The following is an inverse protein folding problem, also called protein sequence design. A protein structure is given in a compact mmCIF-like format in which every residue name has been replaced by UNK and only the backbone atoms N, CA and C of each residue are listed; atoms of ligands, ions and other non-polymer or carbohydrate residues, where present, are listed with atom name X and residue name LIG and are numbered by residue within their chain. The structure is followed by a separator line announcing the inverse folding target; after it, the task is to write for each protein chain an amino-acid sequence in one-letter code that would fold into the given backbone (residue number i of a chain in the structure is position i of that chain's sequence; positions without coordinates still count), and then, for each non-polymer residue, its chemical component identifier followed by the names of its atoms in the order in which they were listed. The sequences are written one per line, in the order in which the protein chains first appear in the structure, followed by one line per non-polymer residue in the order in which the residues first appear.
data_IF_574095003005
#
_entry.id   IF_574095003005
#
_cell.length_a   1.000
_cell.length_b   1.000
_cell.length_c   1.000
_cell.angle_alpha   90.00
_cell.angle_beta   90.00
_cell.angle_gamma   90.00
#
_symmetry.space_group_name_H-M   'P 1'
#
loop_
_entity.id
_entity.type
_entity.pdbx_description
1 polymer ?
#
# COMPACT_ATOMS: atom_id res chain seq x y z
N UNK A 1 2.30 22.20 18.96
CA UNK A 1 2.84 22.73 17.24
C UNK A 1 1.81 21.49 16.77
N UNK A 2 0.73 21.30 16.32
CA UNK A 2 0.19 20.18 15.40
C UNK A 2 0.84 20.03 14.38
N UNK A 3 1.70 18.81 13.92
CA UNK A 3 2.48 18.32 12.77
C UNK A 3 1.64 18.19 12.05
N UNK A 4 2.02 18.47 10.12
CA UNK A 4 1.36 18.49 9.20
C UNK A 4 1.59 16.73 9.00
N UNK A 5 0.35 16.28 8.31
CA UNK A 5 -0.14 15.50 8.14
C UNK A 5 0.76 15.01 6.69
N UNK A 6 1.66 13.98 6.59
CA UNK A 6 2.47 13.26 5.96
C UNK A 6 2.38 11.77 5.53
N UNK A 7 3.06 11.22 4.36
CA UNK A 7 3.11 10.33 4.09
C UNK A 7 4.52 9.38 4.08
N UNK A 8 5.03 8.32 4.84
CA UNK A 8 5.74 7.56 4.99
C UNK A 8 6.05 6.45 3.91
N UNK A 9 7.37 6.46 3.20
CA UNK A 9 7.73 5.53 2.43
C UNK A 9 8.87 4.81 3.79
N UNK A 10 8.86 3.10 3.83
CA UNK A 10 9.34 2.73 4.99
C UNK A 10 10.66 2.87 4.88
N UNK A 11 11.57 3.18 5.30
CA UNK A 11 13.20 3.10 5.29
C UNK A 11 13.63 3.99 4.47
N UNK A 12 14.98 4.56 5.24
CA UNK A 12 16.27 5.06 4.56
C UNK A 12 16.56 4.24 3.07
N UNK A 13 16.35 5.30 1.67
CA UNK A 13 16.92 4.96 0.49
C UNK A 13 18.17 4.17 0.41
N UNK A 14 18.95 4.43 1.43
CA UNK A 14 20.37 3.76 1.21
C UNK A 14 20.23 2.79 1.96
N UNK A 15 19.51 2.37 2.95
CA UNK A 15 19.67 1.28 3.63
C UNK A 15 19.17 -0.35 3.81
N UNK A 16 19.33 -0.20 2.21
CA UNK A 16 19.54 -1.87 1.23
C UNK A 16 19.56 -1.99 0.00
N UNK A 17 20.93 -2.13 0.13
CA UNK A 17 21.66 -2.35 -1.28
C UNK A 17 20.28 -3.55 -1.94
N UNK A 18 19.68 -2.69 -3.30
CA UNK A 18 18.98 -3.69 -3.93
C UNK A 18 19.33 -4.75 -4.08
N UNK A 19 18.93 -6.10 -3.70
CA UNK A 19 19.89 -7.31 -3.90
C UNK A 19 19.97 -7.66 -5.75
N UNK A 20 21.30 -8.11 -5.43
CA UNK A 20 20.65 -8.76 -7.18
C UNK A 20 20.19 -9.78 -7.91
N UNK A 21 19.27 -10.37 -6.73
CA UNK A 21 18.48 -10.98 -6.87
C UNK A 21 16.45 -10.00 -6.78
N UNK A 22 16.61 -9.14 -7.08
CA UNK A 22 15.50 -7.78 -7.09
C UNK A 22 15.13 -8.50 -8.70
N UNK A 23 13.97 -9.43 -8.49
CA UNK A 23 13.29 -9.95 -9.19
C UNK A 23 12.23 -8.81 -9.54
N UNK A 24 12.35 -7.43 -9.59
CA UNK A 24 11.27 -6.45 -10.13
C UNK A 24 11.49 -5.75 -10.81
N UNK A 25 13.44 -5.76 -10.58
CA UNK A 25 13.68 -4.51 -11.81
C UNK A 25 14.21 -5.76 -13.51
N UNK A 26 14.07 -7.00 -13.02
CA UNK A 26 14.75 -7.74 -14.36
C UNK A 26 13.41 -8.16 -14.95
N UNK A 27 11.94 -8.01 -14.26
CA UNK A 27 10.64 -8.69 -15.49
C UNK A 27 10.41 -8.09 -16.71
N UNK A 28 9.61 -8.37 -17.58
CA UNK A 28 8.90 -7.97 -18.83
C UNK A 28 8.44 -6.88 -18.46
N UNK A 29 8.50 -5.84 -19.27
CA UNK A 29 7.71 -4.42 -18.95
C UNK A 29 6.45 -4.41 -19.17
N UNK A 30 5.51 -5.49 -19.58
CA UNK A 30 4.15 -6.06 -19.43
C UNK A 30 3.93 -7.18 -18.79
N UNK A 31 3.08 -6.47 -17.13
CA UNK A 31 3.04 -7.71 -16.00
C UNK A 31 1.23 -6.86 -15.66
N UNK A 32 1.06 -7.82 -15.51
CA UNK A 32 -0.50 -8.04 -14.63
C UNK A 32 -0.04 -7.98 -13.45
N UNK A 33 -0.07 -7.28 -12.14
CA UNK A 33 -0.11 -7.19 -11.10
C UNK A 33 -1.58 -7.32 -10.27
N UNK A 34 -1.63 -8.11 -9.05
CA UNK A 34 -2.72 -8.29 -7.85
C UNK A 34 -2.33 -7.13 -6.94
N UNK A 35 -3.50 -7.00 -6.37
CA UNK A 35 -4.30 -6.58 -5.24
C UNK A 35 -5.39 -7.19 -4.82
N UNK A 36 -4.87 -6.72 -3.30
CA UNK A 36 -6.09 -7.01 -2.13
C UNK A 36 -6.05 -6.14 -0.99
N UNK A 37 -7.48 -5.60 -0.95
CA UNK A 37 -7.45 -4.97 0.53
C UNK A 37 -7.82 -5.99 1.66
N UNK A 38 -7.31 -5.81 2.86
CA UNK A 38 -7.35 -6.81 3.72
C UNK A 38 -8.87 -5.95 4.80
N UNK A 39 -9.59 -6.85 4.65
CA UNK A 39 -11.26 -6.43 5.14
C UNK A 39 -11.12 -6.54 7.05
N UNK A 40 -10.64 -5.64 7.58
CA UNK A 40 -11.48 -5.15 9.11
C UNK A 40 -13.01 -4.67 8.71
N UNK A 41 -13.91 -5.48 8.26
CA UNK A 41 -14.95 -5.35 8.47
C UNK A 41 -15.86 -3.76 9.01
N UNK A 42 -15.55 -3.46 10.23
CA UNK A 42 -16.06 -2.72 11.08
C UNK A 42 -15.86 -0.75 10.76
N UNK A 43 -15.04 -0.90 10.00
CA UNK A 43 -14.73 0.73 10.03
C UNK A 43 -15.08 1.65 8.06
N UNK A 44 -15.16 1.06 7.54
CA UNK A 44 -15.12 1.63 5.89
C UNK A 44 -16.23 0.83 4.87
N UNK A 45 -16.30 1.52 4.10
CA UNK A 45 -17.71 1.19 2.87
C UNK A 45 -16.55 0.93 2.10
N UNK A 46 -16.59 -0.90 2.09
CA UNK A 46 -16.13 -1.51 0.85
C UNK A 46 -16.12 -1.27 -0.47
N UNK A 47 -16.85 -1.04 -0.66
CA UNK A 47 -17.67 -0.67 -2.27
C UNK A 47 -16.83 0.40 -2.70
N UNK A 48 -16.91 1.72 -1.62
CA UNK A 48 -16.27 2.76 -2.10
C UNK A 48 -14.67 2.92 -1.41
N UNK A 49 -13.99 2.09 -0.65
CA UNK A 49 -12.37 2.13 -0.56
C UNK A 49 -12.03 1.32 -1.40
N UNK A 50 -12.75 0.34 -2.57
CA UNK A 50 -12.41 -0.68 -3.24
C UNK A 50 -12.27 -0.09 -4.84
N UNK A 51 -13.50 0.71 -5.02
CA UNK A 51 -13.34 1.54 -6.10
C UNK A 51 -12.26 2.86 -6.12
N UNK A 52 -12.02 3.33 -5.17
CA UNK A 52 -11.04 4.24 -4.92
C UNK A 52 -9.60 3.66 -5.01
N UNK A 53 -9.35 2.27 -4.38
CA UNK A 53 -8.00 1.86 -4.68
C UNK A 53 -7.98 0.84 -6.46
N UNK A 54 -8.96 0.97 -6.76
CA UNK A 54 -9.08 0.28 -8.61
C UNK A 54 -8.44 1.63 -9.01
N UNK A 55 -9.12 2.84 -8.47
CA UNK A 55 -8.76 4.15 -9.49
C UNK A 55 -7.46 4.90 -9.50
N UNK A 56 -7.06 4.42 -8.28
CA UNK A 56 -5.93 4.73 -7.86
C UNK A 56 -4.69 3.92 -8.90
N UNK A 57 -5.29 2.83 -9.00
CA UNK A 57 -4.28 1.52 -9.91
C UNK A 57 -4.09 1.81 -11.44
N UNK A 58 -5.75 2.01 -11.76
CA UNK A 58 -5.46 2.43 -12.90
C UNK A 58 -4.89 3.82 -13.51
N UNK A 59 -5.05 4.50 -12.56
CA UNK A 59 -3.67 6.06 -12.92
C UNK A 59 -2.31 5.57 -13.37
N UNK A 60 -2.16 4.78 -12.01
CA UNK A 60 -0.50 4.26 -12.47
C UNK A 60 -0.52 3.67 -14.36
N UNK A 61 -1.72 2.47 -14.39
CA UNK A 61 -1.59 1.94 -15.26
C UNK A 61 -1.53 2.73 -16.50
N UNK A 62 -2.08 4.05 -16.48
CA UNK A 62 -2.26 4.91 -17.45
C UNK A 62 -0.94 6.12 -18.13
N UNK A 63 0.20 5.48 -17.17
CA UNK A 63 1.54 5.88 -17.88
C UNK A 63 2.93 4.64 -17.59
N UNK A 64 2.22 3.36 -17.33
CA UNK A 64 3.04 2.23 -17.82
C UNK A 64 2.80 1.01 -18.45
N UNK A 65 3.67 0.17 -18.48
CA UNK A 65 2.92 -1.22 -19.36
C UNK A 65 2.64 -2.42 -17.91
N UNK A 66 1.80 -2.19 -16.68
CA UNK A 66 1.59 -2.43 -15.66
C UNK A 66 0.07 -2.68 -15.74
N UNK A 67 -0.59 -3.52 -15.50
CA UNK A 67 -2.24 -3.71 -15.36
C UNK A 67 -2.50 -4.19 -14.04
N UNK A 68 -3.87 -3.86 -13.46
CA UNK A 68 -3.96 -3.85 -12.15
C UNK A 68 -5.08 -4.76 -12.13
N UNK A 69 -5.30 -6.04 -11.04
CA UNK A 69 -6.53 -6.70 -11.01
C UNK A 69 -6.49 -6.52 -9.38
N UNK A 70 -8.02 -7.03 -9.47
CA UNK A 70 -8.25 -7.54 -7.70
C UNK A 70 -8.12 -8.72 -7.30
N UNK A 71 -7.70 -9.03 -6.65
CA UNK A 71 -7.21 -10.78 -6.39
C UNK A 71 -8.78 -11.18 -5.55
N UNK A 72 -9.18 -12.34 -5.91
CA UNK A 72 -10.29 -13.09 -4.88
C UNK A 72 -9.84 -13.05 -3.41
N UNK A 73 -10.40 -13.85 -2.56
CA UNK A 73 -9.94 -13.91 -1.51
C UNK A 73 -9.01 -14.82 -1.01
N UNK A 74 -9.34 -16.00 -1.94
CA UNK A 74 -8.36 -17.06 -1.70
C UNK A 74 -7.13 -17.20 -2.64
N UNK A 75 -6.75 -16.15 -3.29
CA UNK A 75 -5.50 -15.65 -3.74
C UNK A 75 -4.88 -14.53 -3.23
N UNK A 76 -3.33 -15.17 -3.73
CA UNK A 76 -2.44 -14.41 -2.92
C UNK A 76 -2.38 -12.94 -3.78
N UNK A 77 -1.81 -11.93 -3.29
CA UNK A 77 -1.50 -10.61 -3.91
C UNK A 77 -0.33 -10.06 -4.26
N UNK A 78 0.14 -9.42 -5.55
CA UNK A 78 1.24 -8.19 -5.06
C UNK A 78 1.29 -7.56 -4.29
N UNK A 79 0.42 -6.99 -4.12
CA UNK A 79 -0.04 -5.97 -3.22
C UNK A 79 -0.95 -6.02 -2.71
N UNK A 80 -1.09 -6.04 -0.65
CA UNK A 80 -1.55 -6.35 0.05
C UNK A 80 -2.12 -4.56 0.73
N UNK A 81 -3.45 -4.38 0.96
CA UNK A 81 -3.84 -3.11 1.71
C UNK A 81 -4.10 -2.99 2.71
N UNK A 82 -3.95 -2.71 4.12
CA UNK A 82 -4.52 -2.57 5.07
C UNK A 82 -4.99 -1.32 5.70
N UNK A 83 -5.93 -1.42 6.87
CA UNK A 83 -6.14 -0.29 7.84
C UNK A 83 -5.87 -0.48 8.65
N UNK A 84 -5.26 0.41 9.52
CA UNK A 84 -3.76 -0.18 10.60
C UNK A 84 -4.23 0.76 11.96
N UNK A 85 -3.60 0.62 13.12
CA UNK A 85 -3.76 1.74 13.75
C UNK A 85 -2.84 1.63 14.53
N UNK A 86 -2.01 2.79 15.48
CA UNK A 86 -0.69 2.34 16.70
C UNK A 86 0.22 1.45 15.99
N UNK A 87 0.76 0.42 17.03
CA UNK A 87 1.43 -0.29 16.55
C UNK A 87 1.02 -1.76 15.81
N UNK A 88 1.55 -2.04 14.93
CA UNK A 88 1.00 -2.79 14.16
C UNK A 88 2.08 -3.78 13.49
N UNK A 89 1.25 -5.03 12.53
CA UNK A 89 2.60 -5.96 12.27
C UNK A 89 3.76 -5.53 11.71
N UNK A 90 4.00 -4.17 11.86
CA UNK A 90 5.79 -4.11 10.89
C UNK A 90 5.89 -2.66 11.98
N UNK A 91 7.10 -2.78 11.83
CA UNK A 91 7.85 -1.79 12.79
C UNK A 91 7.64 -0.19 12.50
N UNK A 92 6.64 0.29 11.90
CA UNK A 92 6.30 1.69 11.99
C UNK A 92 5.18 2.18 12.45
N UNK A 93 4.92 1.87 13.49
CA UNK A 93 4.01 2.20 14.63
C UNK A 93 2.72 3.55 13.86
N UNK A 94 1.47 3.84 13.34
CA UNK A 94 1.05 5.06 13.26
C UNK A 94 1.04 5.87 14.36
N UNK A 95 1.24 7.43 14.62
CA UNK A 95 1.28 8.21 15.28
C UNK A 95 0.22 8.86 16.03
N UNK A 96 -1.14 8.13 14.82
CA UNK A 96 -2.48 8.50 15.26
C UNK A 96 -2.42 9.90 14.53
N UNK A 97 -4.00 10.45 14.61
CA UNK A 97 -4.70 11.41 13.95
C UNK A 97 -3.71 12.73 13.30
N UNK A 98 -4.25 13.16 11.99
CA UNK A 98 -3.77 14.46 11.46
C UNK A 98 -1.91 14.21 11.69
N UNK A 99 -1.56 12.64 11.57
CA UNK A 99 0.02 12.17 11.99
C UNK A 99 0.73 11.76 10.26
N UNK A 100 0.67 10.58 10.82
CA UNK A 100 1.23 9.27 9.09
C UNK A 100 0.14 9.00 9.20
N UNK A 101 -0.49 9.46 7.35
CA UNK A 101 -1.52 8.76 6.80
C UNK A 101 -1.43 7.65 6.11
N UNK A 102 0.01 7.15 5.65
CA UNK A 102 0.31 5.91 5.06
C UNK A 102 1.83 5.73 4.81
N UNK A 103 2.05 4.10 4.92
CA UNK A 103 3.56 3.97 4.57
C UNK A 103 2.92 2.63 3.46
N UNK A 104 4.03 2.66 2.87
CA UNK A 104 4.29 1.39 2.19
C UNK A 104 5.55 0.91 1.52
N UNK A 105 6.12 -0.29 1.65
CA UNK A 105 7.28 -1.05 1.36
C UNK A 105 7.94 -1.53 0.02
N UNK A 106 9.56 -1.16 -0.08
CA UNK A 106 9.72 -0.98 -1.57
C UNK A 106 9.68 -2.55 -1.72
N UNK A 107 9.46 -2.38 -3.49
CA UNK A 107 9.82 -3.44 -4.15
C UNK A 107 11.05 -4.82 -3.19
N UNK A 108 12.16 -3.81 -3.38
CA UNK A 108 13.03 -5.22 -2.60
C UNK A 108 13.03 -5.50 -1.10
N UNK A 109 12.27 -5.13 -0.31
CA UNK A 109 11.67 -5.18 0.84
C UNK A 109 10.80 -6.67 1.66
N UNK A 110 11.52 -7.09 2.30
CA UNK A 110 10.68 -8.69 2.74
C UNK A 110 9.18 -8.41 3.49
N UNK A 111 8.88 -7.17 3.13
CA UNK A 111 7.22 -6.83 3.26
C UNK A 111 6.59 -6.23 2.30
N UNK A 112 7.80 -6.17 0.73
CA UNK A 112 7.39 -5.43 -0.15
C UNK A 112 5.64 -5.77 -0.75
N UNK A 113 4.98 -4.87 -1.73
CA UNK A 113 3.90 -5.20 -1.75
C UNK A 113 2.40 -4.98 -0.34
N UNK A 114 3.02 -4.67 0.58
CA UNK A 114 2.63 -4.16 1.45
C UNK A 114 2.21 -2.71 2.02
N UNK A 115 0.88 -2.15 2.17
CA UNK A 115 0.33 -0.50 1.92
C UNK A 115 -0.48 -0.37 3.24
N UNK A 116 0.10 0.52 4.43
CA UNK A 116 -1.19 0.44 5.05
C UNK A 116 -1.54 2.04 5.58
N UNK A 117 -2.70 2.25 5.73
CA UNK A 117 -3.56 3.54 5.63
C UNK A 117 -3.81 3.23 7.46
N UNK A 118 -3.41 4.81 8.00
CA UNK A 118 -3.67 5.01 9.39
C UNK A 118 -5.34 5.31 9.78
N UNK A 119 -5.87 4.21 10.06
CA UNK A 119 -7.70 3.91 10.84
C UNK A 119 -7.84 4.65 11.64
N UNK A 120 -7.27 5.12 12.12
CA UNK A 120 -7.50 6.68 13.14
C UNK A 120 -7.94 7.93 12.67
N UNK A 121 -7.54 8.08 11.03
CA UNK A 121 -7.89 9.02 10.10
C UNK A 121 -9.35 8.96 9.66
N UNK A 122 -10.03 10.17 9.36
CA UNK A 122 -11.09 10.48 8.65
C UNK A 122 -10.95 10.39 7.40
N UNK A 123 -11.14 9.30 6.94
CA UNK A 123 -10.64 9.40 5.06
C UNK A 123 -12.13 9.35 4.46
N UNK A 124 -11.74 10.03 3.58
CA UNK A 124 -13.22 10.72 2.11
C UNK A 124 -12.58 10.56 1.25
N UNK A 125 -13.66 10.63 0.08
CA UNK A 125 -13.64 10.23 -1.32
C UNK A 125 -14.08 11.65 -1.86
N UNK A 126 -13.99 12.86 -1.73
CA UNK A 126 -14.37 14.34 -1.37
C UNK A 126 -13.14 15.22 -1.66
#
# INVERSE_FOLDING_TARGET
MKRSPRLAITTNPDAVQVPDDCILLDRPINRTLTWKLDYDHSFYDLTKTSRQIKQSFNDWARYTKLTFHQATEQENADFNLAFQSGQHSDEYPFDGRDGTLAHAFYPWQHKRGQIHFDSTEKWTDK
#
